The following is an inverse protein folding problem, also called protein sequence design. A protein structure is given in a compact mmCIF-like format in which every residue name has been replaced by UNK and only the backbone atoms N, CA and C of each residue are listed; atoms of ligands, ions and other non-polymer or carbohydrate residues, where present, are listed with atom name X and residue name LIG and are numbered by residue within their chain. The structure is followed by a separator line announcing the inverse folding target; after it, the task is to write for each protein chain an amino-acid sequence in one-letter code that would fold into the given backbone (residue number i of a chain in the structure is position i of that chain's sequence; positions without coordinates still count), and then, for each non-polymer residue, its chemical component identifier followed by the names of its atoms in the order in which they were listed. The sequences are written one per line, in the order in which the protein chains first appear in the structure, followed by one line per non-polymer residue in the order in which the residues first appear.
data_IF_060152225342
#
_entry.id   IF_060152225342
#
_cell.length_a   1.000
_cell.length_b   1.000
_cell.length_c   1.000
_cell.angle_alpha   90.00
_cell.angle_beta   90.00
_cell.angle_gamma   90.00
#
_symmetry.space_group_name_H-M   'P 1'
#
loop_
_entity.id
_entity.type
_entity.pdbx_description
1 polymer ?
#
# COMPACT_ATOMS: atom_id res chain seq x y z
N UNK A 1 5.50 -14.40 22.78
CA UNK A 1 5.12 -12.47 22.10
C UNK A 1 5.14 -12.86 20.67
N UNK A 2 6.66 -13.03 20.09
CA UNK A 2 6.98 -12.77 18.57
C UNK A 2 5.74 -13.64 17.87
N UNK A 3 6.02 -15.19 18.47
CA UNK A 3 4.46 -15.57 18.30
C UNK A 3 3.25 -15.32 17.33
N UNK A 4 2.81 -14.43 18.28
CA UNK A 4 1.41 -13.97 18.53
C UNK A 4 1.24 -12.33 17.30
N UNK A 5 2.71 -11.62 17.12
CA UNK A 5 2.97 -10.55 16.44
C UNK A 5 2.63 -10.66 15.10
N UNK A 6 3.50 -12.13 15.11
CA UNK A 6 3.62 -12.75 13.82
C UNK A 6 2.45 -12.78 12.81
N UNK A 7 1.49 -13.82 13.82
CA UNK A 7 0.16 -14.11 13.64
C UNK A 7 -0.73 -12.59 13.27
N UNK A 8 -0.55 -11.86 13.90
CA UNK A 8 -1.52 -10.50 13.68
C UNK A 8 -1.23 -9.58 12.34
N UNK A 9 0.46 -9.82 12.08
CA UNK A 9 0.92 -9.08 10.78
C UNK A 9 0.79 -10.25 9.75
N UNK A 10 0.78 -11.09 9.74
CA UNK A 10 0.43 -12.06 8.72
C UNK A 10 -1.70 -11.83 8.47
N UNK A 11 -2.30 -11.85 9.25
CA UNK A 11 -3.78 -11.27 9.15
C UNK A 11 -3.64 -9.98 8.80
N UNK A 12 -2.91 -9.42 9.06
CA UNK A 12 -3.36 -7.72 8.27
C UNK A 12 -3.07 -7.68 7.11
N UNK A 13 -1.91 -8.68 6.68
CA UNK A 13 -1.81 -8.76 5.59
C UNK A 13 -2.80 -9.49 4.10
N UNK A 14 -3.15 -10.06 5.09
CA UNK A 14 -4.76 -11.44 4.00
C UNK A 14 -5.76 -9.97 4.01
N UNK A 15 -6.43 -9.08 5.02
CA UNK A 15 -6.97 -8.49 4.67
C UNK A 15 -6.69 -6.88 4.21
N UNK A 16 -5.39 -6.51 4.21
CA UNK A 16 -4.91 -5.30 3.30
C UNK A 16 -5.54 -5.35 2.16
N UNK A 17 -6.03 -3.97 1.66
CA UNK A 17 -6.57 -4.37 0.10
C UNK A 17 -5.53 -3.65 -0.80
N UNK A 18 -5.74 -4.04 -2.23
CA UNK A 18 -5.10 -3.91 -3.12
C UNK A 18 -4.77 -2.48 -3.59
N UNK A 19 -4.36 -1.64 -3.59
CA UNK A 19 -3.64 -0.71 -4.32
C UNK A 19 -3.56 -0.10 -5.47
N UNK A 20 -4.72 -0.29 -6.76
CA UNK A 20 -4.71 -0.76 -7.69
C UNK A 20 -3.74 1.01 -8.70
N UNK A 21 -3.58 1.95 -7.93
CA UNK A 21 -2.90 3.07 -8.37
C UNK A 21 -1.33 3.03 -8.27
N UNK A 22 -1.15 2.14 -7.25
CA UNK A 22 0.57 1.65 -7.24
C UNK A 22 0.87 0.35 -7.08
N UNK A 23 0.82 -0.36 -8.10
CA UNK A 23 1.28 -2.18 -8.21
C UNK A 23 2.34 -2.22 -7.97
N UNK A 24 3.18 -1.54 -8.34
CA UNK A 24 4.76 -1.34 -7.72
C UNK A 24 5.24 -1.50 -6.73
N UNK A 25 4.18 -0.14 -5.89
CA UNK A 25 4.65 -0.02 -4.76
C UNK A 25 3.62 -0.58 -3.36
N UNK A 26 3.21 -1.65 -3.73
CA UNK A 26 2.52 -2.03 -2.48
C UNK A 26 2.77 -1.57 -0.88
N UNK A 27 1.77 -1.23 -0.38
CA UNK A 27 2.42 -1.14 1.12
C UNK A 27 2.22 -2.39 1.87
N UNK A 28 1.88 -3.55 1.34
CA UNK A 28 1.96 -4.56 1.87
C UNK A 28 3.57 -5.38 1.86
N UNK A 29 4.12 -4.78 1.04
CA UNK A 29 5.87 -4.88 1.00
C UNK A 29 6.58 -3.78 2.29
N UNK A 30 5.82 -3.27 2.87
CA UNK A 30 6.28 -2.68 4.09
C UNK A 30 6.06 -3.04 5.29
N UNK A 31 4.96 -3.69 5.08
CA UNK A 31 4.36 -4.62 6.61
C UNK A 31 4.69 -6.15 6.47
N UNK A 32 5.22 -6.85 5.04
CA UNK A 32 6.10 -7.73 5.31
C UNK A 32 7.26 -7.12 5.85
N UNK A 33 8.18 -6.58 4.98
CA UNK A 33 9.26 -6.01 5.87
C UNK A 33 9.49 -6.30 7.57
N UNK A 34 8.61 -5.33 7.85
CA UNK A 34 8.49 -5.12 9.58
C UNK A 34 7.39 -6.54 10.05
N UNK A 35 7.58 -7.16 9.43
CA UNK A 35 7.09 -8.39 9.82
C UNK A 35 8.12 -9.30 9.70
N UNK A 36 9.41 -9.59 9.03
CA UNK A 36 10.00 -10.61 8.62
C UNK A 36 10.94 -10.72 9.98
N UNK A 37 11.33 -9.88 10.86
CA UNK A 37 11.99 -10.57 12.18
C UNK A 37 11.19 -11.06 12.95
N UNK A 38 9.66 -10.92 12.87
CA UNK A 38 8.69 -11.79 13.46
C UNK A 38 8.84 -13.58 13.06
N UNK A 39 9.28 -13.87 11.88
CA UNK A 39 8.80 -14.89 11.34
C UNK A 39 8.20 -14.75 10.29
N UNK A 40 7.30 -13.69 9.76
CA UNK A 40 6.25 -13.45 8.78
C UNK A 40 6.68 -13.68 7.03
N UNK A 41 5.82 -14.74 6.76
CA UNK A 41 6.66 -15.24 5.47
C UNK A 41 5.77 -14.48 4.21
N UNK A 42 6.60 -13.79 3.66
CA UNK A 42 6.35 -12.60 2.48
C UNK A 42 5.47 -13.33 1.41
N UNK A 43 4.45 -12.51 1.20
CA UNK A 43 2.79 -12.97 0.56
C UNK A 43 2.90 -12.17 -0.60
N UNK A 44 3.76 -11.25 -1.37
CA UNK A 44 4.40 -10.87 -2.42
C UNK A 44 5.30 -11.97 -2.92
N UNK A 45 5.07 -12.24 -4.33
CA UNK A 45 6.09 -12.54 -5.02
C UNK A 45 7.30 -11.11 -5.59
N UNK A 46 8.40 -11.68 -5.17
CA UNK A 46 9.56 -11.15 -5.90
C UNK A 46 9.71 -10.49 -6.98
N UNK A 47 9.50 -9.16 -7.74
CA UNK A 47 9.69 -9.33 -9.29
C UNK A 47 11.06 -9.33 -9.13
N UNK A 48 11.92 -10.65 -9.48
CA UNK A 48 13.00 -10.71 -9.73
C UNK A 48 13.49 -10.12 -11.50
N UNK A 49 13.15 -8.70 -11.44
CA UNK A 49 13.89 -8.07 -12.88
C UNK A 49 14.45 -6.65 -12.65
N UNK A 50 15.63 -6.85 -12.84
CA UNK A 50 16.92 -5.61 -13.14
C UNK A 50 17.55 -5.41 -11.91
N UNK A 51 18.99 -6.33 -11.59
CA UNK A 51 19.75 -5.71 -11.28
C UNK A 51 20.11 -4.90 -12.35
N UNK A 52 20.65 -3.19 -11.81
CA UNK A 52 21.54 -2.67 -12.33
C UNK A 52 21.53 -1.58 -11.02
N UNK A 53 22.43 -0.71 -10.74
CA UNK A 53 23.65 -0.31 -9.72
C UNK A 53 22.92 1.13 -9.55
N UNK A 54 22.78 1.27 -8.17
CA UNK A 54 22.09 2.62 -6.86
C UNK A 54 22.62 3.94 -7.88
N UNK A 55 22.14 5.38 -8.24
CA UNK A 55 22.61 6.49 -7.70
C UNK A 55 21.39 7.02 -6.59
N UNK A 56 22.13 8.22 -6.04
CA UNK A 56 21.38 8.65 -4.93
C UNK A 56 20.80 9.58 -4.97
N UNK A 57 19.32 9.09 -4.17
CA UNK A 57 18.13 10.31 -3.91
C UNK A 57 18.06 10.51 -2.41
N UNK A 58 18.53 11.66 -1.99
CA UNK A 58 17.92 12.10 -0.65
C UNK A 58 17.87 11.09 0.46
N UNK A 59 18.58 10.98 1.56
CA UNK A 59 18.67 10.56 2.55
C UNK A 59 17.51 11.32 3.42
N UNK A 60 16.04 10.69 3.68
CA UNK A 60 15.65 10.70 5.38
C UNK A 60 14.99 9.13 6.02
N UNK A 61 16.54 8.68 6.32
CA UNK A 61 15.81 7.38 6.83
C UNK A 61 14.71 7.51 8.08
N UNK A 62 13.62 7.65 7.30
CA UNK A 62 12.52 6.98 8.73
C UNK A 62 13.01 5.81 9.04
N UNK A 63 13.64 5.74 10.44
CA UNK A 63 13.82 4.88 11.19
C UNK A 63 13.91 3.35 10.85
N UNK A 64 14.57 2.30 10.60
CA UNK A 64 14.53 0.93 10.12
C UNK A 64 15.53 1.32 11.60
N UNK A 65 14.49 1.24 13.24
CA UNK A 65 15.00 0.60 13.96
C UNK A 65 14.63 -0.43 14.17
N UNK A 66 16.00 -1.53 14.46
CA UNK A 66 15.69 -2.52 15.08
C UNK A 66 14.44 -3.11 16.12
N UNK A 67 13.37 -3.67 15.94
CA UNK A 67 12.04 -4.06 17.01
C UNK A 67 12.45 -4.97 17.92
N UNK A 68 13.83 -4.83 19.03
CA UNK A 68 13.92 -5.50 20.09
C UNK A 68 12.88 -5.39 20.88
N UNK A 69 11.87 -4.04 21.15
CA UNK A 69 11.39 -3.83 22.49
C UNK A 69 9.71 -4.30 21.73
N UNK A 70 9.47 -5.54 22.64
CA UNK A 70 7.91 -5.76 22.02
C UNK A 70 6.80 -5.13 22.20
N UNK A 71 6.82 -3.99 22.84
CA UNK A 71 5.60 -2.89 23.66
C UNK A 71 5.54 -1.97 22.56
N UNK A 72 6.24 -1.50 21.48
CA UNK A 72 6.16 -0.67 20.55
C UNK A 72 5.76 -1.09 18.84
N UNK A 73 6.32 -2.97 18.99
CA UNK A 73 5.48 -3.21 17.79
C UNK A 73 3.60 -3.51 18.01
N UNK A 74 3.40 -3.54 19.27
CA UNK A 74 2.24 -4.20 19.59
C UNK A 74 1.31 -2.92 19.53
N UNK A 75 1.94 -1.60 19.28
CA UNK A 75 1.87 -0.47 18.64
C UNK A 75 1.50 0.06 17.80
N UNK A 76 2.11 -0.42 16.90
CA UNK A 76 2.63 -0.32 15.20
C UNK A 76 1.47 -1.71 14.72
N UNK A 77 1.44 -2.18 15.35
CA UNK A 77 0.09 -3.63 14.95
C UNK A 77 -1.31 -2.94 15.19
N UNK A 78 -1.19 -2.09 16.53
CA UNK A 78 -2.62 -1.82 16.86
C UNK A 78 -3.16 -0.52 15.86
N UNK A 79 -1.64 0.31 15.54
CA UNK A 79 -1.91 1.40 14.29
C UNK A 79 -2.25 1.15 13.38
N UNK A 80 -1.75 -0.22 12.75
CA UNK A 80 -2.04 -1.08 11.25
C UNK A 80 -3.84 -1.49 11.58
N UNK A 81 -4.20 -2.43 12.26
CA UNK A 81 -5.18 -2.29 12.47
C UNK A 81 -6.64 -1.23 12.39
N UNK A 82 -6.21 -0.06 13.35
CA UNK A 82 -6.89 1.24 13.37
C UNK A 82 -6.60 1.95 12.25
N UNK A 83 -6.14 1.80 11.03
CA UNK A 83 -6.10 2.19 9.90
C UNK A 83 -6.86 1.67 8.84
N UNK A 84 -6.83 -0.19 9.20
CA UNK A 84 -7.35 -1.07 8.14
C UNK A 84 -9.36 -0.99 8.42
N UNK A 85 -9.47 -0.74 9.42
CA UNK A 85 -11.11 -0.32 10.01
C UNK A 85 -11.06 0.99 9.85
N UNK A 86 -10.32 2.07 9.36
CA UNK A 86 -11.00 3.45 9.26
C UNK A 86 -11.48 3.84 10.55
N UNK A 87 -10.47 3.85 11.62
CA UNK A 87 -11.44 4.06 12.62
C UNK A 87 -10.90 5.69 12.71
N UNK A 88 -10.31 6.12 12.34
CA UNK A 88 -10.51 7.79 12.69
C UNK A 88 -11.61 8.43 11.35
N UNK A 89 -11.51 8.17 10.81
CA UNK A 89 -12.31 8.71 9.73
C UNK A 89 -14.23 8.45 10.28
N UNK A 90 -14.17 7.49 11.15
CA UNK A 90 -15.74 7.29 11.99
C UNK A 90 -15.36 7.89 13.22
N UNK A 91 -14.49 8.35 14.11
CA UNK A 91 -14.31 8.95 15.19
C UNK A 91 -14.10 10.14 14.55
N UNK A 92 -13.86 10.89 13.53
CA UNK A 92 -14.05 12.34 13.54
C UNK A 92 -14.81 12.62 11.90
N UNK A 93 -15.77 12.11 11.99
CA UNK A 93 -16.78 11.89 10.82
C UNK A 93 -16.57 13.75 10.72
N UNK A 94 -16.46 13.64 9.24
CA UNK A 94 -16.52 14.91 8.26
C UNK A 94 -17.66 16.09 7.76
N UNK A 95 -18.10 16.63 8.27
CA UNK A 95 -19.45 17.43 7.50
C UNK A 95 -19.28 17.35 6.06
N UNK A 96 -20.65 17.18 5.52
CA UNK A 96 -20.96 16.95 3.88
C UNK A 96 -20.66 18.12 3.34
N UNK A 97 -20.45 19.19 4.33
CA UNK A 97 -20.51 20.86 3.89
C UNK A 97 -18.95 21.07 3.19
N UNK A 98 -18.05 20.30 3.88
CA UNK A 98 -16.39 20.15 3.87
C UNK A 98 -15.80 19.43 2.47
N UNK A 99 -16.75 18.05 2.42
CA UNK A 99 -16.96 17.66 1.17
C UNK A 99 -17.24 18.00 -0.28
N UNK A 100 -18.15 18.96 -0.01
CA UNK A 100 -18.82 19.52 -0.87
C UNK A 100 -18.86 21.22 -1.09
N UNK A 101 -17.80 21.76 -1.73
CA UNK A 101 -17.60 23.28 -1.67
C UNK A 101 -18.56 24.03 -2.13
N UNK A 102 -18.88 24.88 -1.90
CA UNK A 102 -20.22 25.58 -2.72
C UNK A 102 -19.81 26.41 -4.05
N UNK A 103 -18.73 26.60 -4.58
CA UNK A 103 -17.90 26.79 -5.94
C UNK A 103 -18.54 25.13 -6.91
N UNK A 104 -18.49 24.22 -6.32
CA UNK A 104 -18.38 23.00 -7.15
C UNK A 104 -18.77 21.57 -6.30
N UNK A 105 -20.00 21.53 -5.64
CA UNK A 105 -20.63 20.10 -5.14
C UNK A 105 -20.45 18.73 -4.85
N UNK A 106 -20.01 18.94 -6.62
CA UNK A 106 -19.90 17.34 -7.06
C UNK A 106 -18.30 17.28 -8.04
N UNK A 107 -18.26 17.97 -7.38
CA UNK A 107 -16.33 17.91 -7.06
C UNK A 107 -15.55 16.43 -7.18
N UNK A 108 -15.53 16.44 -6.00
CA UNK A 108 -14.94 15.08 -5.12
C UNK A 108 -15.55 13.99 -5.51
N UNK A 109 -17.14 13.75 -6.00
CA UNK A 109 -17.53 12.67 -6.55
C UNK A 109 -17.00 12.44 -7.92
N UNK A 110 -17.01 13.67 -8.71
CA UNK A 110 -16.56 13.45 -10.13
C UNK A 110 -14.58 12.80 -10.10
N UNK A 111 -13.88 13.53 -9.20
CA UNK A 111 -12.59 12.95 -8.76
C UNK A 111 -12.52 11.64 -8.61
N UNK A 112 -13.42 11.38 -7.44
CA UNK A 112 -13.04 9.70 -7.06
C UNK A 112 -14.03 8.57 -8.37
N UNK A 113 -14.86 8.85 -8.97
CA UNK A 113 -15.19 8.36 -10.28
C UNK A 113 -14.10 8.36 -11.43
N UNK A 114 -13.21 9.09 -11.38
CA UNK A 114 -12.22 9.29 -12.23
C UNK A 114 -11.00 8.49 -11.90
N UNK A 115 -10.80 8.84 -10.27
CA UNK A 115 -9.73 7.83 -9.32
C UNK A 115 -9.95 5.76 -9.85
N UNK A 116 -11.67 5.78 -9.97
CA UNK A 116 -11.56 4.48 -9.84
C UNK A 116 -11.63 4.24 -11.44
N UNK A 117 -11.47 4.86 -12.33
CA UNK A 117 -11.34 4.71 -13.95
C UNK A 117 -10.54 4.31 -14.36
N UNK A 118 -9.01 5.05 -13.99
CA UNK A 118 -7.98 5.37 -14.31
C UNK A 118 -7.41 3.77 -14.43
N UNK A 119 -7.22 3.46 -13.33
CA UNK A 119 -6.59 2.11 -13.23
C UNK A 119 -6.70 0.96 -14.24
N UNK A 120 -8.06 0.83 -14.57
CA UNK A 120 -8.78 0.14 -15.43
C UNK A 120 -8.36 0.50 -17.29
N UNK A 121 -7.75 1.94 -16.96
CA UNK A 121 -7.56 2.38 -18.30
C UNK A 121 -5.83 2.16 -18.87
N UNK A 122 -4.96 2.45 -17.82
CA UNK A 122 -3.67 2.43 -18.29
C UNK A 122 -2.89 1.20 -18.01
N UNK A 123 -3.73 -0.07 -17.02
CA UNK A 123 -2.89 -1.84 -17.32
C UNK A 123 -3.34 -2.46 -18.70
N UNK A 124 -4.18 -1.87 -19.58
CA UNK A 124 -4.94 -2.81 -20.38
C UNK A 124 -3.80 -1.76 -21.86
N UNK A 125 -3.75 -0.78 -21.90
CA UNK A 125 -2.50 -0.07 -22.58
C UNK A 125 -0.95 -0.56 -22.21
N UNK A 126 -0.68 -0.82 -21.05
CA UNK A 126 0.75 -1.12 -20.70
C UNK A 126 0.44 -2.64 -20.97
N UNK A 127 -0.34 -3.50 -21.50
CA UNK A 127 -0.60 -5.34 -21.74
C UNK A 127 -0.70 -5.06 -23.31
N UNK A 128 -1.08 -4.02 -23.47
CA UNK A 128 -1.20 -4.23 -25.03
C UNK A 128 0.05 -3.90 -25.63
N UNK A 129 1.26 -2.61 -25.05
CA UNK A 129 1.85 -1.99 -25.49
C UNK A 129 3.23 -3.64 -25.70
N UNK A 130 3.19 -4.01 -24.06
CA UNK A 130 3.98 -5.88 -23.86
C UNK A 130 3.51 -6.40 -24.83
N UNK A 131 2.27 -6.86 -25.43
CA UNK A 131 1.87 -7.67 -26.26
C UNK A 131 2.20 -7.58 -27.83
N UNK A 132 2.44 -6.54 -28.38
CA UNK A 132 3.02 -5.49 -29.42
C UNK A 132 4.00 -5.88 -29.36
N UNK A 133 5.00 -5.51 -28.41
CA UNK A 133 6.13 -5.20 -28.32
C UNK A 133 6.60 -7.23 -28.59
N UNK A 134 6.05 -8.08 -27.87
CA UNK A 134 6.12 -9.43 -28.42
C UNK A 134 5.99 -9.85 -29.35
N UNK A 135 5.03 -9.17 -30.37
CA UNK A 135 4.82 -10.00 -31.66
C UNK A 135 5.32 -8.85 -32.65
N UNK A 136 6.16 -7.94 -32.18
CA UNK A 136 7.03 -7.18 -33.42
C UNK A 136 8.46 -7.91 -33.46
N UNK A 137 8.78 -8.80 -32.20
CA UNK A 137 10.06 -9.84 -32.53
C UNK A 137 9.83 -11.20 -32.55
N UNK A 138 9.04 -10.93 -33.48
CA UNK A 138 8.76 -12.72 -33.70
C UNK A 138 8.63 -12.87 -35.23
#
# INVERSE_FOLDING_TARGET
MAGTIAKQYTRALALWPKDALRPNLPFTRAIEHHGQPFGVQPITPTPEEGAKPQAPAATTPAASSPPENPKFEQAQVNALYSLLENRYSTKYALSPGVLKPKSAPEHYTKLMEEIERAPKKTWWEAKVDEWKSKIRWS
#
